data_IF_425857783121
#
_entry.id   IF_425857783121
#
_cell.length_a   1.000
_cell.length_b   1.000
_cell.length_c   1.000
_cell.angle_alpha   90.00
_cell.angle_beta   90.00
_cell.angle_gamma   90.00
#
_symmetry.space_group_name_H-M   'P 1'
#
loop_
_entity.id
_entity.type
_entity.pdbx_description
1 polymer ?
#
# COMPACT_ATOMS: atom_id res chain seq x y z
N UNK A 1 12.08 31.18 -76.05
CA UNK A 1 12.05 32.05 -75.34
C UNK A 1 10.93 31.35 -74.32
N UNK A 2 11.33 31.29 -73.16
CA UNK A 2 10.93 31.35 -71.77
C UNK A 2 9.89 31.79 -71.37
N UNK A 3 8.62 31.57 -70.65
CA UNK A 3 8.25 32.02 -69.58
C UNK A 3 7.33 30.75 -68.41
N UNK A 4 7.63 31.67 -67.45
CA UNK A 4 7.35 30.80 -66.22
C UNK A 4 6.35 30.74 -65.65
N UNK A 5 5.61 29.79 -65.36
CA UNK A 5 4.28 30.03 -64.10
C UNK A 5 4.83 29.11 -63.11
N UNK A 6 5.04 30.07 -61.88
CA UNK A 6 5.57 30.09 -60.33
C UNK A 6 4.02 29.83 -59.69
N UNK A 7 3.49 28.75 -59.15
CA UNK A 7 2.47 28.91 -58.31
C UNK A 7 2.60 27.52 -57.79
N UNK A 8 2.99 28.20 -56.15
CA UNK A 8 2.90 27.22 -54.88
C UNK A 8 2.13 25.94 -54.58
N UNK A 9 3.39 25.20 -53.97
CA UNK A 9 3.12 24.03 -53.52
C UNK A 9 1.86 23.99 -52.15
N UNK A 10 0.85 23.66 -51.98
CA UNK A 10 0.00 23.52 -51.12
C UNK A 10 0.45 22.11 -50.64
N UNK A 11 1.02 22.20 -48.84
CA UNK A 11 1.14 21.48 -48.06
C UNK A 11 0.19 20.74 -47.22
N UNK A 12 -0.60 19.58 -47.96
CA UNK A 12 -1.46 19.24 -47.68
C UNK A 12 -1.46 18.32 -45.94
N UNK A 13 -1.40 18.73 -45.35
CA UNK A 13 -1.37 17.83 -43.32
C UNK A 13 -2.36 16.97 -43.66
N UNK A 14 -3.03 16.37 -43.76
CA UNK A 14 -3.81 15.04 -42.97
C UNK A 14 -3.64 14.37 -42.21
N UNK A 15 -4.48 15.30 -41.53
CA UNK A 15 -5.13 15.02 -39.70
C UNK A 15 -5.69 13.33 -40.21
N UNK A 16 -5.97 12.65 -38.93
CA UNK A 16 -7.01 11.96 -38.61
C UNK A 16 -6.75 9.89 -39.19
N UNK A 17 -7.18 9.43 -37.86
CA UNK A 17 -7.16 9.38 -36.31
C UNK A 17 -6.87 7.52 -36.41
N UNK A 18 -5.69 6.92 -35.90
CA UNK A 18 -5.69 5.68 -35.05
C UNK A 18 -6.87 5.45 -34.71
N UNK A 19 -7.66 5.13 -34.81
CA UNK A 19 -9.02 4.79 -33.67
C UNK A 19 -8.49 3.08 -33.69
N UNK A 20 -7.31 2.77 -33.34
CA UNK A 20 -7.42 0.97 -32.87
C UNK A 20 -7.55 1.32 -30.90
N UNK A 21 -9.17 1.38 -31.50
CA UNK A 21 -9.49 1.07 -29.81
C UNK A 21 -8.73 0.38 -29.08
N UNK A 22 -8.02 0.12 -27.60
CA UNK A 22 -7.67 -0.40 -26.48
C UNK A 22 -9.21 -0.44 -26.26
N UNK A 23 -9.49 -1.68 -26.20
CA UNK A 23 -10.33 -2.90 -25.50
C UNK A 23 -10.21 -2.53 -23.77
N UNK A 24 -10.84 -1.47 -23.35
CA UNK A 24 -11.14 -1.36 -22.00
C UNK A 24 -10.82 -2.32 -21.29
N UNK A 25 -9.75 -2.95 -20.72
CA UNK A 25 -9.37 -3.35 -19.55
C UNK A 25 -9.35 -3.04 -18.24
N UNK A 26 -10.12 -2.64 -17.13
CA UNK A 26 -10.48 -2.33 -15.80
C UNK A 26 -9.38 -1.58 -15.32
N UNK A 27 -9.89 -0.22 -15.29
CA UNK A 27 -9.82 0.62 -13.96
C UNK A 27 -8.35 0.96 -13.33
N UNK A 28 -6.74 1.03 -14.50
CA UNK A 28 -5.71 0.39 -13.95
C UNK A 28 -5.22 2.62 -14.21
N UNK A 29 -5.48 3.40 -13.25
CA UNK A 29 -4.49 4.70 -14.25
C UNK A 29 -2.89 4.64 -14.78
N UNK A 30 -2.82 4.98 -15.83
CA UNK A 30 -1.18 4.92 -15.98
C UNK A 30 -0.46 5.77 -14.99
N UNK A 31 0.11 4.75 -15.06
CA UNK A 31 1.60 4.96 -13.73
C UNK A 31 1.89 6.22 -13.12
N UNK A 32 2.07 7.35 -14.32
CA UNK A 32 2.22 8.74 -14.02
C UNK A 32 0.81 9.92 -13.51
N UNK A 33 -0.67 8.73 -13.77
CA UNK A 33 -1.66 9.44 -13.82
C UNK A 33 -2.05 9.20 -11.77
N UNK A 34 -1.64 8.10 -11.21
CA UNK A 34 -2.06 7.80 -10.01
C UNK A 34 -0.81 8.18 -9.21
N UNK A 35 0.45 8.43 -9.62
CA UNK A 35 1.40 9.80 -9.09
C UNK A 35 1.01 10.67 -9.32
N UNK A 36 0.26 11.49 -10.01
CA UNK A 36 -0.15 12.73 -9.95
C UNK A 36 -1.69 12.85 -9.01
N UNK A 37 -2.40 11.75 -9.26
CA UNK A 37 -3.38 12.01 -7.98
C UNK A 37 -3.05 11.98 -6.62
N UNK A 38 -1.57 10.93 -6.36
CA UNK A 38 -1.79 11.01 -4.71
C UNK A 38 -0.94 12.33 -4.73
N UNK A 39 -0.42 13.16 -4.89
CA UNK A 39 0.69 14.46 -5.32
C UNK A 39 -1.12 15.77 -4.50
N UNK A 40 -2.11 15.83 -5.81
CA UNK A 40 -3.32 16.66 -5.64
C UNK A 40 -4.04 15.85 -4.05
N UNK A 41 -4.14 15.28 -3.62
CA UNK A 41 -4.20 14.25 -2.54
C UNK A 41 -3.86 14.73 -1.71
N UNK A 42 -2.64 15.36 -1.26
CA UNK A 42 -1.81 15.87 -0.72
C UNK A 42 -0.80 14.96 0.28
N UNK A 43 -0.64 13.92 -0.62
CA UNK A 43 -0.02 12.89 -0.16
C UNK A 43 1.44 13.14 0.72
N UNK A 44 1.83 12.75 2.24
CA UNK A 44 3.30 12.88 2.47
C UNK A 44 4.42 13.19 1.58
N UNK A 45 5.56 13.89 1.67
CA UNK A 45 6.65 13.32 0.41
C UNK A 45 7.38 12.20 1.17
N UNK A 46 7.09 12.01 2.07
CA UNK A 46 8.51 11.02 2.62
C UNK A 46 7.56 9.63 1.86
N UNK A 47 5.98 9.89 2.02
CA UNK A 47 5.51 8.17 1.45
C UNK A 47 5.46 8.44 0.05
N UNK A 48 5.40 9.64 -0.81
CA UNK A 48 5.73 9.62 -2.11
C UNK A 48 7.23 9.00 -2.31
N UNK A 49 8.08 9.47 -1.65
CA UNK A 49 9.50 9.21 -1.93
C UNK A 49 9.68 7.24 -1.87
N UNK A 50 9.14 6.94 -0.89
CA UNK A 50 8.80 5.23 -1.05
C UNK A 50 8.45 5.02 -1.88
N UNK A 51 7.19 5.38 -2.50
CA UNK A 51 6.44 4.98 -3.51
C UNK A 51 7.03 5.02 -4.77
N UNK A 52 8.15 5.78 -5.02
CA UNK A 52 8.43 6.14 -6.28
C UNK A 52 10.03 5.62 -5.97
N UNK A 53 10.32 4.78 -4.85
CA UNK A 53 11.37 4.02 -5.22
C UNK A 53 11.85 2.97 -6.12
N UNK A 54 12.77 3.14 -6.36
CA UNK A 54 13.33 2.29 -8.06
C UNK A 54 13.93 1.07 -7.05
N UNK A 55 13.52 -0.19 -7.89
CA UNK A 55 14.16 -1.52 -7.97
C UNK A 55 14.07 -2.21 -9.21
N UNK A 56 14.63 -3.76 -9.31
CA UNK A 56 14.63 -4.81 -10.58
C UNK A 56 14.06 -5.65 -9.99
N UNK A 57 12.85 -6.15 -11.55
CA UNK A 57 12.02 -7.00 -11.33
C UNK A 57 13.24 -8.06 -12.66
N UNK A 58 14.08 -8.67 -12.62
CA UNK A 58 14.86 -9.58 -13.61
C UNK A 58 15.37 -8.14 -14.13
N UNK A 59 15.04 -7.70 -15.52
CA UNK A 59 15.18 -6.85 -16.59
C UNK A 59 14.76 -5.47 -16.18
N UNK A 60 13.39 -5.38 -15.97
CA UNK A 60 12.67 -4.40 -15.72
C UNK A 60 12.94 -3.44 -14.27
N UNK A 61 12.82 -2.49 -14.41
CA UNK A 61 12.88 -1.18 -13.62
C UNK A 61 11.18 -0.94 -13.48
N UNK A 62 11.09 -1.00 -11.80
CA UNK A 62 9.87 -0.80 -11.09
C UNK A 62 10.00 0.14 -10.37
N UNK A 63 8.65 0.60 -9.71
CA UNK A 63 8.46 1.66 -8.68
C UNK A 63 7.25 0.47 -7.49
N UNK A 64 8.09 1.30 -5.80
CA UNK A 64 7.09 0.35 -5.28
C UNK A 64 5.29 0.57 -5.69
N UNK A 65 5.16 1.66 -6.16
CA UNK A 65 3.94 2.58 -6.48
C UNK A 65 3.61 1.20 -7.66
N UNK A 66 4.34 0.89 -8.45
CA UNK A 66 3.81 -0.01 -9.19
C UNK A 66 3.65 -1.09 -9.33
N UNK A 67 4.45 -1.84 -8.31
CA UNK A 67 4.80 -2.79 -7.65
C UNK A 67 2.92 -3.73 -7.08
N UNK A 68 2.26 -2.62 -7.15
CA UNK A 68 1.08 -3.18 -6.49
C UNK A 68 0.61 -4.22 -7.58
N UNK A 69 0.52 -4.42 -8.96
CA UNK A 69 0.01 -5.47 -9.60
C UNK A 69 -0.32 -6.76 -9.41
N UNK A 70 -0.77 -8.08 -9.89
CA UNK A 70 -1.06 -9.36 -9.15
C UNK A 70 0.17 -9.81 -9.71
N UNK A 71 1.39 -9.20 -10.88
CA UNK A 71 2.51 -9.89 -11.44
C UNK A 71 3.15 -9.62 -10.25
N UNK A 72 3.25 -8.78 -8.88
CA UNK A 72 4.38 -8.54 -8.06
C UNK A 72 3.04 -9.27 -6.69
N UNK A 73 2.40 -9.90 -6.78
CA UNK A 73 1.82 -10.80 -5.83
C UNK A 73 2.13 -12.25 -6.09
N UNK A 74 2.07 -13.08 -4.64
CA UNK A 74 1.70 -14.49 -4.91
C UNK A 74 0.61 -15.06 -5.50
N UNK A 75 0.21 -15.47 -6.42
CA UNK A 75 -1.11 -16.04 -6.80
C UNK A 75 -1.33 -16.33 -5.54
N UNK A 76 -1.15 -17.89 -4.73
CA UNK A 76 -1.47 -18.33 -4.05
C UNK A 76 -1.80 -17.50 -2.75
N UNK A 77 -1.20 -16.74 -2.33
CA UNK A 77 -1.36 -16.09 -0.81
C UNK A 77 -1.71 -14.67 -0.74
N UNK A 78 -1.90 -14.00 -2.49
CA UNK A 78 -2.35 -12.90 -2.07
C UNK A 78 -1.01 -11.70 -1.93
N UNK A 79 -0.37 -12.31 -1.43
CA UNK A 79 1.08 -11.71 -0.70
C UNK A 79 1.64 -10.91 -1.35
N UNK A 80 2.45 -9.77 -1.43
CA UNK A 80 3.45 -8.98 -2.12
C UNK A 80 5.15 -10.06 -2.12
N UNK A 81 5.19 -10.00 -3.29
CA UNK A 81 6.48 -10.78 -3.80
C UNK A 81 7.67 -10.30 -2.91
N UNK A 82 8.49 -11.08 -2.84
CA UNK A 82 9.91 -11.44 -1.91
C UNK A 82 10.77 -9.96 -2.28
N UNK A 83 10.65 -9.86 -3.81
CA UNK A 83 11.85 -8.59 -4.36
C UNK A 83 10.93 -6.90 -3.77
N UNK A 84 9.49 -7.23 -3.97
CA UNK A 84 8.92 -5.83 -3.99
C UNK A 84 9.29 -5.90 -2.14
N UNK A 85 8.84 -6.42 -1.55
CA UNK A 85 9.49 -6.80 0.34
C UNK A 85 10.43 -5.93 0.68
N UNK A 86 11.47 -6.61 -0.03
CA UNK A 86 12.94 -6.31 0.11
C UNK A 86 12.77 -5.09 -0.51
N UNK A 87 12.85 -4.53 -1.19
CA UNK A 87 12.75 -3.26 -1.58
C UNK A 87 12.01 -1.84 -1.02
N UNK A 88 10.90 -2.21 -0.61
CA UNK A 88 10.40 -1.76 0.39
C UNK A 88 10.52 -0.97 1.55
N UNK A 89 11.47 -2.36 2.10
CA UNK A 89 12.33 -2.07 3.20
C UNK A 89 13.45 -1.28 3.03
N UNK A 90 14.14 -1.54 2.08
CA UNK A 90 15.38 -0.72 2.12
C UNK A 90 14.75 0.75 1.76
N UNK A 91 13.41 1.47 1.40
CA UNK A 91 13.06 2.36 1.57
C UNK A 91 12.78 2.56 2.77
N UNK A 92 11.92 2.35 3.79
CA UNK A 92 12.00 2.25 4.89
C UNK A 92 13.01 2.88 5.61
N UNK A 93 14.26 1.83 5.61
CA UNK A 93 15.19 2.23 6.31
C UNK A 93 16.07 3.16 5.86
N UNK A 94 15.76 3.53 4.48
CA UNK A 94 15.90 5.25 4.29
C UNK A 94 15.40 6.70 4.52
N UNK A 95 14.24 6.10 4.99
CA UNK A 95 13.02 7.46 5.06
C UNK A 95 12.22 6.78 6.63
N UNK A 96 12.57 8.04 7.25
CA UNK A 96 12.20 7.03 8.55
C UNK A 96 10.55 7.85 8.79
N UNK A 97 9.56 6.46 8.53
CA UNK A 97 7.82 6.93 8.43
C UNK A 97 7.21 6.29 9.88
N UNK A 98 6.94 7.52 10.45
CA UNK A 98 6.05 7.18 11.67
C UNK A 98 4.55 6.25 11.86
N UNK A 99 4.24 5.47 12.64
CA UNK A 99 3.44 4.30 12.49
C UNK A 99 1.80 5.00 11.41
N UNK A 100 1.39 5.86 11.79
CA UNK A 100 0.37 6.62 10.97
C UNK A 100 0.55 6.87 9.27
N UNK A 101 2.03 7.05 9.08
CA UNK A 101 2.43 7.34 7.95
C UNK A 101 2.92 6.31 7.18
N UNK A 102 2.75 4.53 7.88
CA UNK A 102 2.94 3.79 7.60
C UNK A 102 1.95 3.02 7.09
N UNK A 103 0.63 3.25 8.14
CA UNK A 103 -0.99 3.05 7.84
C UNK A 103 -1.09 3.21 6.44
N UNK A 104 -0.50 4.53 6.16
CA UNK A 104 -1.18 5.77 5.00
C UNK A 104 -0.64 5.09 3.63
N UNK A 105 0.55 4.57 4.23
CA UNK A 105 1.45 3.83 2.44
C UNK A 105 1.09 2.61 2.41
N UNK A 106 0.30 1.71 3.26
CA UNK A 106 0.05 0.48 3.61
C UNK A 106 -1.69 0.58 2.54
N UNK A 107 -2.29 1.48 2.68
CA UNK A 107 -3.82 1.79 2.67
C UNK A 107 -3.55 2.22 1.14
N UNK A 108 -2.63 3.10 0.72
CA UNK A 108 -1.86 3.27 -1.17
C UNK A 108 -1.63 1.79 -1.53
N UNK A 109 -0.73 1.69 -0.97
CA UNK A 109 -0.76 0.05 -1.62
C UNK A 109 -1.67 -1.61 -1.40
N UNK A 110 -2.66 -0.81 -0.92
CA UNK A 110 -3.80 -1.95 -0.95
C UNK A 110 -3.75 -3.34 -0.34
N UNK A 111 -2.63 -3.19 0.65
CA UNK A 111 -1.96 -4.48 1.35
C UNK A 111 -3.12 -4.47 2.80
N UNK A 112 -3.36 -5.68 2.84
CA UNK A 112 -3.80 -6.00 4.10
C UNK A 112 -2.74 -7.17 4.94
N UNK A 113 -3.07 -6.97 6.35
CA UNK A 113 -2.11 -7.62 7.19
C UNK A 113 -3.08 -8.82 8.15
N UNK A 114 -2.68 -9.78 8.74
CA UNK A 114 -2.69 -10.43 9.34
C UNK A 114 -2.93 -9.75 10.77
N UNK A 115 -3.51 -9.39 11.79
CA UNK A 115 -3.78 -9.64 13.50
C UNK A 115 -2.92 -10.31 13.82
N UNK A 116 -1.99 -10.47 14.69
CA UNK A 116 -1.38 -11.52 15.78
C UNK A 116 -1.85 -11.42 17.10
N UNK A 117 -3.27 -11.19 17.24
CA UNK A 117 -4.24 -11.36 18.20
C UNK A 117 -5.26 -11.85 17.95
N UNK A 118 -5.69 -12.11 16.72
CA UNK A 118 -7.09 -12.96 16.46
C UNK A 118 -6.80 -13.45 14.42
N UNK A 119 -5.89 -13.33 14.23
CA UNK A 119 -4.99 -14.00 13.19
C UNK A 119 -6.00 -13.87 11.78
N UNK A 120 -7.05 -12.81 11.89
CA UNK A 120 -8.12 -11.89 11.02
C UNK A 120 -7.21 -11.05 10.14
N UNK A 121 -7.22 -11.26 8.53
CA UNK A 121 -6.82 -10.56 7.22
C UNK A 121 -7.29 -9.42 7.75
N UNK A 122 -6.95 -8.04 7.63
CA UNK A 122 -7.36 -6.74 7.61
C UNK A 122 -7.06 -5.72 6.77
N UNK A 123 -7.34 -4.47 6.78
CA UNK A 123 -6.70 -3.63 6.28
C UNK A 123 -6.25 -2.55 7.32
N UNK A 124 -4.97 -1.51 6.51
CA UNK A 124 -4.37 -1.10 7.41
C UNK A 124 -4.98 -0.33 8.64
N UNK A 125 -6.24 0.20 7.81
CA UNK A 125 -7.26 1.12 8.88
C UNK A 125 -7.97 0.43 10.20
N UNK A 126 -7.78 -0.56 10.32
CA UNK A 126 -8.42 -1.45 11.06
C UNK A 126 -6.89 -1.33 12.08
N UNK A 127 -5.61 -0.98 12.55
CA UNK A 127 -4.92 -1.11 12.80
C UNK A 127 -4.40 0.43 13.02
N UNK A 128 -4.14 0.78 14.38
CA UNK A 128 -3.75 1.94 15.68
C UNK A 128 -2.57 1.78 16.46
N UNK A 129 -1.46 2.64 16.17
CA UNK A 129 -0.28 2.92 16.93
C UNK A 129 0.37 1.18 16.90
N UNK A 130 0.27 0.10 15.91
CA UNK A 130 0.89 -0.72 15.97
C UNK A 130 1.97 -0.97 14.96
N UNK A 131 3.01 -2.00 15.33
CA UNK A 131 4.04 -2.45 13.98
C UNK A 131 3.43 -3.17 12.82
N UNK A 132 4.13 -3.21 11.71
CA UNK A 132 4.24 -4.15 10.43
C UNK A 132 4.71 -4.83 10.97
N UNK A 133 5.06 -5.92 10.18
CA UNK A 133 6.14 -7.20 10.76
C UNK A 133 5.63 -7.80 8.71
N UNK A 134 6.98 -7.77 7.91
CA UNK A 134 6.70 -8.21 6.57
C UNK A 134 7.42 -9.55 6.58
N UNK A 135 7.84 -10.04 7.34
CA UNK A 135 8.52 -11.82 7.49
C UNK A 135 7.96 -12.42 8.39
N UNK A 136 7.83 -13.39 7.70
CA UNK A 136 7.64 -15.31 8.69
C UNK A 136 8.85 -15.41 9.47
N UNK A 137 8.13 -16.14 10.36
CA UNK A 137 9.45 -17.14 11.72
C UNK A 137 10.18 -18.27 10.30
N UNK A 138 9.78 -18.14 9.64
CA UNK A 138 10.89 -19.57 8.84
C UNK A 138 12.04 -18.73 7.82
N UNK A 139 13.45 -19.76 7.75
CA UNK A 139 14.22 -19.45 7.31
C UNK A 139 14.39 -20.51 5.90
N UNK A 140 14.57 -19.91 4.59
CA UNK A 140 14.33 -18.54 3.93
C UNK A 140 13.16 -17.84 4.33
N UNK A 141 12.55 -16.82 5.58
CA UNK A 141 11.90 -16.01 5.77
C UNK A 141 10.64 -15.81 4.53
N UNK A 142 9.46 -16.88 4.74
CA UNK A 142 8.43 -16.40 3.59
C UNK A 142 7.85 -14.70 4.32
N UNK A 143 7.20 -14.48 2.78
CA UNK A 143 6.65 -13.00 3.12
C UNK A 143 5.57 -13.47 3.56
N UNK A 144 5.24 -12.72 4.40
CA UNK A 144 3.92 -12.58 5.31
C UNK A 144 4.11 -11.32 6.49
N UNK A 145 2.71 -10.49 5.50
CA UNK A 145 2.59 -9.56 6.07
C UNK A 145 1.78 -9.89 7.56
N UNK A 146 2.20 -9.32 8.69
CA UNK A 146 1.53 -9.38 10.13
C UNK A 146 1.62 -8.29 10.78
N UNK A 147 0.83 -7.46 11.51
CA UNK A 147 0.51 -6.13 12.24
C UNK A 147 -0.16 -7.14 13.86
N UNK A 148 0.62 -6.19 14.53
CA UNK A 148 0.09 -6.39 16.30
C UNK A 148 -1.18 -5.94 15.96
N UNK A 149 -1.95 -5.87 17.95
CA UNK A 149 -3.44 -5.76 17.71
C UNK A 149 -4.65 -4.81 16.94
N UNK A 150 -5.33 -5.29 16.47
CA UNK A 150 -6.26 -4.57 15.40
C UNK A 150 -6.94 -3.76 17.01
N UNK A 151 -7.61 -2.54 16.07
CA UNK A 151 -8.29 -1.87 17.14
C UNK A 151 -9.11 -2.47 18.38
N UNK A 152 -10.33 -3.53 17.46
CA UNK A 152 -11.23 -3.76 17.92
C UNK A 152 -10.58 -5.29 19.16
N UNK A 153 -9.21 -5.60 18.91
CA UNK A 153 -8.81 -6.52 19.80
C UNK A 153 -8.02 -5.06 20.64
N UNK A 154 -7.39 -4.62 21.00
CA UNK A 154 -6.91 -3.56 21.66
C UNK A 154 -8.05 -3.38 22.57
N UNK A 155 -9.53 -2.35 22.00
CA UNK A 155 -10.67 -2.37 22.82
C UNK A 155 -10.48 -3.80 23.88
N UNK A 156 -10.98 -4.75 23.32
CA UNK A 156 -11.55 -6.42 23.73
C UNK A 156 -9.95 -6.40 25.08
N UNK A 157 -8.79 -6.39 24.93
CA UNK A 157 -8.27 -6.13 26.04
C UNK A 157 -7.94 -4.87 27.41
N UNK A 158 -8.75 -3.89 26.17
CA UNK A 158 -8.81 -2.99 27.60
C UNK A 158 -9.80 -3.17 28.34
N UNK A 159 -11.14 -3.27 27.97
CA UNK A 159 -12.28 -3.96 28.38
C UNK A 159 -12.12 -5.18 29.15
N UNK A 160 -11.24 -6.27 29.08
CA UNK A 160 -10.53 -6.86 29.71
C UNK A 160 -10.01 -6.70 31.09
N UNK A 161 -9.09 -5.61 31.12
CA UNK A 161 -8.19 -4.90 32.21
C UNK A 161 -9.22 -4.20 33.14
N UNK A 162 -10.21 -3.79 32.87
CA UNK A 162 -10.90 -3.66 34.25
C UNK A 162 -12.07 -4.97 34.90
N UNK A 163 -11.16 -5.37 35.18
CA UNK A 163 -13.00 -5.96 36.14
C UNK A 163 -13.36 -4.94 37.09
N UNK A 164 -15.40 -4.80 36.84
CA UNK A 164 -15.23 -4.04 38.41
C UNK A 164 -14.62 -4.43 38.83
N UNK A 165 -14.10 -3.92 40.18
CA UNK A 165 -13.44 -4.23 41.25
C UNK A 165 -15.15 -3.98 41.77
N UNK A 166 -15.94 -5.01 42.23
CA UNK A 166 -17.01 -5.34 43.03
C UNK A 166 -16.41 -5.08 44.51
N UNK A 167 -16.03 -3.98 45.11
CA UNK A 167 -15.88 -3.76 45.96
C UNK A 167 -17.39 -4.65 47.03
N UNK A 168 -17.28 -6.03 47.50
CA UNK A 168 -18.31 -5.88 48.12
C UNK A 168 -18.05 -6.03 49.80
N UNK A 169 -19.13 -5.30 50.71
CA UNK A 169 -18.90 -4.61 51.59
C UNK A 169 -18.96 -5.63 52.73
N UNK A 170 -17.75 -6.28 53.11
CA UNK A 170 -17.42 -7.13 54.21
C UNK A 170 -18.44 -6.54 55.48
N UNK A 171 -19.64 -7.35 55.60
CA UNK A 171 -20.26 -7.29 56.80
C UNK A 171 -19.73 -7.80 58.04
N UNK A 172 -19.06 -7.14 58.81
CA UNK A 172 -18.72 -7.39 60.01
C UNK A 172 -19.54 -7.82 60.93
N UNK A 173 -20.64 -8.66 61.15
CA UNK A 173 -21.43 -9.13 62.23
C UNK A 173 -20.34 -9.26 63.66
N UNK A 174 -20.83 -8.32 64.63
CA UNK A 174 -20.03 -8.67 65.97
C UNK A 174 -21.75 -9.61 66.64
N UNK A 175 -21.19 -10.59 67.31
CA UNK A 175 -22.28 -11.30 68.66
C UNK A 175 -22.21 -10.36 69.54
N UNK A 176 -23.50 -10.45 70.16
CA UNK A 176 -24.16 -9.46 71.40
C UNK A 176 -23.16 -9.84 72.74
#
# INVERSE_FOLDING_TARGET
MTDRSVVETEFYCSEDEDAKTPTARSGVLPDGERRRQLVRQGIDSDILAILDHKFLDGHNRCTILNSTGPDFCNPRTGQPAFVVITALQDALDRHFLNLDKKRTLFEILGWKFECLACHEIKAPADYQGTSYIFWGPEVPGSCYLRSGPCVACQEKARKSKHPQAGIVPYKVAYPE
#
